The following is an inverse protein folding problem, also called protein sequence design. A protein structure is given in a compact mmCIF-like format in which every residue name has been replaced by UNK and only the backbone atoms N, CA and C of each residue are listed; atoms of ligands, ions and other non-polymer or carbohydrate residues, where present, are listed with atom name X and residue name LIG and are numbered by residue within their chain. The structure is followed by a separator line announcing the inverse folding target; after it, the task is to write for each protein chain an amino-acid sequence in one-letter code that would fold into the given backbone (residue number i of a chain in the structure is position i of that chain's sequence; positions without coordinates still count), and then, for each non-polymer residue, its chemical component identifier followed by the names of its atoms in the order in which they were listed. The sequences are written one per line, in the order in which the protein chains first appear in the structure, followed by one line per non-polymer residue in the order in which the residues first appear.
data_IF_683794308540
#
_entry.id   IF_683794308540
#
_cell.length_a   1.000
_cell.length_b   1.000
_cell.length_c   1.000
_cell.angle_alpha   90.00
_cell.angle_beta   90.00
_cell.angle_gamma   90.00
#
_symmetry.space_group_name_H-M   'P 1'
#
loop_
_entity.id
_entity.type
_entity.pdbx_description
1 polymer ?
#
# COMPACT_ATOMS: atom_id res chain seq x y z
N UNK A 1 17.96 34.84 8.02
CA UNK A 1 16.25 34.32 7.33
C UNK A 1 16.56 32.88 6.91
N UNK A 2 16.54 32.14 7.49
CA UNK A 2 16.59 30.31 7.41
C UNK A 2 15.68 30.40 6.04
N UNK A 3 15.92 29.58 5.15
CA UNK A 3 15.05 29.14 4.30
C UNK A 3 14.90 27.26 4.87
N UNK A 4 12.84 27.67 5.22
CA UNK A 4 12.58 26.37 5.14
C UNK A 4 12.86 25.72 4.00
N UNK A 5 14.00 24.71 3.80
CA UNK A 5 13.63 24.40 2.30
C UNK A 5 12.25 23.05 2.96
N UNK A 6 11.56 23.56 2.17
CA UNK A 6 10.36 22.58 1.78
C UNK A 6 10.83 21.07 1.19
N UNK A 7 11.25 19.90 1.36
CA UNK A 7 11.96 18.57 1.14
C UNK A 7 10.81 18.61 0.67
N UNK A 8 10.55 18.39 -0.77
CA UNK A 8 9.68 17.73 -1.46
C UNK A 8 10.19 16.35 -1.34
N UNK A 9 8.72 15.40 -0.87
CA UNK A 9 9.38 13.93 -0.91
C UNK A 9 9.36 13.22 -2.31
N UNK A 10 10.84 12.94 -2.25
CA UNK A 10 11.12 11.76 -2.99
C UNK A 10 9.48 10.83 -3.73
N UNK A 11 9.07 10.18 -4.86
CA UNK A 11 8.15 9.85 -5.01
C UNK A 11 8.51 8.15 -5.25
N UNK A 12 7.87 7.19 -5.37
CA UNK A 12 8.08 5.82 -6.22
C UNK A 12 6.62 5.37 -7.00
N UNK A 13 7.33 5.02 -7.89
CA UNK A 13 5.87 4.53 -8.83
C UNK A 13 5.46 2.84 -8.30
N UNK A 14 4.86 2.15 -7.66
CA UNK A 14 4.55 1.09 -7.89
C UNK A 14 2.97 0.81 -9.00
N UNK A 15 3.53 -0.37 -9.09
CA UNK A 15 2.81 -0.88 -10.34
C UNK A 15 1.57 -1.69 -9.95
N UNK A 16 0.38 -1.68 -9.80
CA UNK A 16 -0.85 -2.38 -9.57
C UNK A 16 -0.50 -3.97 -9.59
N UNK A 17 0.10 -4.36 -10.98
CA UNK A 17 0.14 -5.64 -11.59
C UNK A 17 1.35 -6.54 -10.37
N UNK A 18 2.22 -5.75 -9.82
CA UNK A 18 2.80 -6.71 -9.43
C UNK A 18 3.08 -7.33 -7.81
N UNK A 19 0.83 -6.52 -7.28
CA UNK A 19 0.30 -6.94 -6.12
C UNK A 19 -0.02 -8.29 -7.33
N UNK A 20 -0.97 -8.26 -8.09
CA UNK A 20 -1.37 -9.92 -8.90
C UNK A 20 -0.55 -10.93 -9.15
N UNK A 21 0.96 -10.08 -9.71
CA UNK A 21 2.23 -11.43 -9.77
C UNK A 21 2.49 -11.73 -8.15
N UNK A 22 2.34 -10.80 -7.36
CA UNK A 22 3.07 -11.23 -5.74
C UNK A 22 1.67 -12.63 -5.55
N UNK A 23 0.76 -12.35 -5.41
CA UNK A 23 -0.52 -13.25 -4.96
C UNK A 23 -0.05 -14.39 -5.47
N UNK A 24 -0.45 -14.39 -6.75
CA UNK A 24 -0.03 -15.63 -7.67
C UNK A 24 1.11 -16.76 -7.24
N UNK A 25 2.15 -15.83 -7.19
CA UNK A 25 3.39 -16.17 -6.70
C UNK A 25 3.56 -17.16 -5.42
N UNK A 26 2.78 -16.59 -4.14
CA UNK A 26 2.88 -16.96 -2.71
C UNK A 26 1.78 -18.01 -2.96
N UNK A 27 0.45 -18.17 -3.94
CA UNK A 27 -0.18 -19.34 -3.98
C UNK A 27 0.34 -20.57 -4.58
N UNK A 28 1.50 -20.44 -5.72
CA UNK A 28 1.88 -21.15 -6.30
C UNK A 28 3.50 -21.70 -5.29
N UNK A 29 3.44 -21.12 -4.30
CA UNK A 29 4.46 -21.72 -3.64
C UNK A 29 3.92 -22.60 -2.42
N UNK A 30 2.71 -22.06 -2.14
CA UNK A 30 2.27 -22.68 -1.37
C UNK A 30 1.82 -24.24 -1.99
N UNK A 31 1.07 -23.83 -2.79
CA UNK A 31 0.79 -25.30 -3.81
C UNK A 31 2.24 -26.38 -3.88
N UNK A 32 3.19 -25.73 -4.66
CA UNK A 32 4.25 -26.33 -4.26
C UNK A 32 4.70 -26.89 -3.17
N UNK A 33 4.46 -26.43 -1.75
CA UNK A 33 4.93 -26.65 -0.28
C UNK A 33 3.96 -27.91 -0.08
N UNK A 34 3.04 -27.97 -0.84
CA UNK A 34 1.68 -28.86 -0.02
C UNK A 34 1.20 -28.37 0.67
N UNK A 35 1.05 -26.79 0.62
CA UNK A 35 0.42 -26.44 1.85
C UNK A 35 -0.89 -25.43 1.34
N UNK A 36 -1.43 -25.30 0.78
CA UNK A 36 -2.61 -25.01 -0.31
C UNK A 36 -3.78 -25.56 -0.36
N UNK A 37 -5.08 -25.39 0.50
CA UNK A 37 -6.23 -25.84 0.46
C UNK A 37 -6.78 -26.56 -0.83
N UNK A 38 -8.07 -27.25 -1.08
CA UNK A 38 -8.26 -27.53 -2.43
C UNK A 38 -8.93 -26.54 -3.15
N UNK A 39 -9.07 -25.51 -2.32
CA UNK A 39 -10.18 -24.03 -2.68
C UNK A 39 -9.23 -23.06 -3.26
N UNK A 40 -7.71 -23.32 -2.57
CA UNK A 40 -7.11 -22.42 -2.68
C UNK A 40 -6.09 -22.60 -4.34
N UNK A 41 -6.05 -23.89 -4.27
CA UNK A 41 -5.84 -24.47 -6.02
C UNK A 41 -6.43 -23.93 -6.82
N UNK A 42 -7.77 -24.36 -6.70
CA UNK A 42 -9.11 -23.73 -7.81
C UNK A 42 -9.17 -21.77 -7.69
N UNK A 43 -8.45 -21.22 -7.26
CA UNK A 43 -8.25 -20.10 -7.37
C UNK A 43 -7.07 -19.65 -7.96
N UNK A 44 -6.04 -20.74 -8.36
CA UNK A 44 -5.14 -20.39 -9.42
C UNK A 44 -5.51 -19.77 -10.57
N UNK A 45 -6.32 -20.02 -11.22
CA UNK A 45 -7.17 -19.69 -12.98
C UNK A 45 -7.46 -18.44 -12.56
N UNK A 46 -8.45 -18.16 -11.55
CA UNK A 46 -8.69 -17.01 -11.42
C UNK A 46 -7.48 -15.88 -11.31
N UNK A 47 -6.73 -16.05 -10.65
CA UNK A 47 -5.76 -15.18 -10.03
C UNK A 47 -5.07 -15.00 -10.90
N UNK A 48 -4.55 -15.75 -12.18
CA UNK A 48 -3.83 -15.64 -13.05
C UNK A 48 -4.51 -14.87 -14.36
N UNK A 49 -5.75 -14.76 -14.26
CA UNK A 49 -7.00 -14.30 -15.11
C UNK A 49 -5.82 -12.65 -14.77
N UNK A 50 -6.92 -12.74 -13.72
CA UNK A 50 -6.56 -11.13 -13.13
C UNK A 50 -5.42 -10.30 -13.06
N UNK A 51 -3.98 -10.93 -13.23
CA UNK A 51 -2.80 -10.73 -13.49
C UNK A 51 -2.57 -10.41 -15.22
N UNK A 52 -3.19 -11.12 -15.82
CA UNK A 52 -3.16 -10.88 -17.49
C UNK A 52 -3.94 -9.73 -17.34
N UNK A 53 -5.40 -9.53 -16.96
CA UNK A 53 -6.05 -8.24 -17.14
C UNK A 53 -5.33 -6.72 -16.80
N UNK A 54 -4.36 -7.22 -15.43
CA UNK A 54 -3.39 -6.09 -15.14
C UNK A 54 -2.13 -6.47 -15.24
N UNK A 55 -2.36 -6.67 -16.25
CA UNK A 55 -0.68 -6.63 -17.39
C UNK A 55 -1.17 -5.59 -18.36
N UNK A 56 -2.55 -5.80 -18.74
CA UNK A 56 -2.95 -4.87 -19.93
C UNK A 56 -3.01 -3.62 -19.84
N UNK A 57 -3.73 -3.29 -18.51
CA UNK A 57 -4.09 -2.05 -17.99
C UNK A 57 -2.72 -1.22 -17.87
N UNK A 58 -1.68 -1.75 -16.78
CA UNK A 58 -0.67 -1.04 -16.70
C UNK A 58 -0.40 -0.35 -15.80
N UNK A 59 -1.84 -0.29 -14.73
CA UNK A 59 -2.26 0.70 -13.89
C UNK A 59 -1.16 0.94 -12.80
N UNK A 60 -0.69 2.49 -11.84
CA UNK A 60 -0.20 2.41 -11.10
C UNK A 60 -0.39 3.49 -10.39
N UNK A 61 0.84 4.04 -9.49
CA UNK A 61 0.25 4.87 -8.96
C UNK A 61 2.20 5.48 -7.91
N UNK A 62 1.81 6.50 -7.95
CA UNK A 62 2.89 7.19 -7.58
C UNK A 62 2.94 7.43 -5.76
N UNK A 63 3.73 7.00 -4.88
CA UNK A 63 3.79 7.42 -3.76
C UNK A 63 4.77 7.72 -2.97
N UNK A 64 4.63 8.54 -1.73
CA UNK A 64 5.50 9.28 -1.04
C UNK A 64 6.71 8.00 -0.51
N UNK A 65 7.91 8.13 -0.98
CA UNK A 65 8.95 6.94 -0.61
C UNK A 65 9.56 7.33 1.15
N UNK A 66 9.18 8.46 1.31
CA UNK A 66 8.93 8.51 2.91
C UNK A 66 7.91 9.51 3.65
N UNK A 67 7.21 9.24 4.64
CA UNK A 67 6.24 9.96 4.94
C UNK A 67 7.14 11.25 6.25
N UNK A 68 6.63 12.19 6.29
CA UNK A 68 7.08 12.99 7.12
C UNK A 68 6.76 12.61 8.67
N UNK A 69 7.60 13.56 9.67
CA UNK A 69 6.96 13.16 10.87
C UNK A 69 5.26 13.97 11.18
N UNK A 70 5.06 15.03 10.45
CA UNK A 70 3.71 15.78 10.63
C UNK A 70 2.12 14.60 9.84
N UNK A 71 3.35 13.67 8.94
CA UNK A 71 2.05 13.26 8.08
C UNK A 71 1.80 11.80 8.93
N UNK A 72 3.48 11.23 9.74
CA UNK A 72 3.09 9.87 9.78
C UNK A 72 2.12 9.99 11.34
N UNK A 73 2.19 11.19 12.13
CA UNK A 73 1.66 11.55 13.75
C UNK A 73 0.11 11.51 12.74
N UNK A 74 -0.23 12.38 11.51
CA UNK A 74 -1.76 12.57 10.94
C UNK A 74 -2.38 11.02 10.61
N UNK A 75 -1.61 10.10 10.12
CA UNK A 75 -2.01 8.82 10.14
C UNK A 75 -1.97 7.99 11.05
N UNK A 76 -1.09 8.20 11.78
CA UNK A 76 -1.40 7.23 13.56
C UNK A 76 -2.79 8.12 14.14
N UNK A 77 -2.80 9.12 13.86
CA UNK A 77 -4.22 9.93 15.03
C UNK A 77 -5.43 9.37 14.13
N UNK A 78 -5.79 9.28 12.71
CA UNK A 78 -6.68 8.56 12.12
C UNK A 78 -6.90 7.62 12.19
N UNK A 79 -6.13 6.48 12.73
CA UNK A 79 -6.36 5.18 13.03
C UNK A 79 -6.77 5.57 14.13
N UNK A 80 -6.41 6.09 15.07
CA UNK A 80 -7.49 5.83 16.65
C UNK A 80 -8.56 6.87 16.85
N UNK A 81 -9.52 5.73 17.18
CA UNK A 81 -10.86 6.48 17.27
C UNK A 81 -10.88 7.32 18.58
N UNK A 82 -11.59 8.06 18.45
CA UNK A 82 -12.16 9.29 19.58
C UNK A 82 -12.26 8.28 21.30
N UNK A 83 -10.94 8.26 22.06
CA UNK A 83 -11.59 7.29 23.45
C UNK A 83 -12.00 8.50 24.26
N UNK A 84 -13.39 7.67 24.37
CA UNK A 84 -14.25 8.69 25.85
C UNK A 84 -13.64 8.62 26.92
N UNK A 85 -13.37 9.63 27.98
CA UNK A 85 -12.71 9.27 29.28
C UNK A 85 -13.91 8.40 29.63
N UNK A 86 -13.12 6.71 29.66
CA UNK A 86 -13.87 5.85 30.83
C UNK A 86 -13.75 4.18 30.09
N UNK A 87 -13.33 4.59 28.35
CA UNK A 87 -13.63 3.38 27.69
C UNK A 87 -12.21 3.13 27.63
N UNK A 88 -11.44 2.17 27.99
CA UNK A 88 -10.02 1.28 27.79
C UNK A 88 -10.18 0.55 26.72
N UNK A 89 -11.24 0.79 25.68
CA UNK A 89 -10.50 -0.10 24.16
C UNK A 89 -10.42 0.69 23.34
N UNK A 90 -9.17 0.54 22.73
CA UNK A 90 -8.81 0.98 21.19
C UNK A 90 -9.30 0.00 20.17
N UNK A 91 -10.05 0.89 19.86
CA UNK A 91 -11.30 0.35 18.72
C UNK A 91 -10.60 0.92 17.54
N UNK A 92 -9.50 0.04 16.07
CA UNK A 92 -9.12 0.75 14.81
C UNK A 92 -10.35 0.08 14.14
N UNK A 93 -10.54 1.13 13.34
CA UNK A 93 -11.76 1.13 11.96
C UNK A 93 -10.60 1.03 11.08
N UNK A 94 -10.35 -0.62 11.21
CA UNK A 94 -9.96 -0.92 9.67
C UNK A 94 -10.22 -0.49 8.38
N UNK A 95 -10.96 0.39 8.14
CA UNK A 95 -11.84 0.94 6.75
C UNK A 95 -11.28 2.50 6.43
N UNK A 96 -11.07 2.87 7.96
CA UNK A 96 -10.33 4.23 8.14
C UNK A 96 -8.81 4.33 8.08
N UNK A 97 -8.43 2.98 8.72
CA UNK A 97 -6.98 2.94 8.73
C UNK A 97 -6.75 2.62 7.49
N UNK A 98 -7.15 1.98 6.21
CA UNK A 98 -6.74 2.13 4.45
C UNK A 98 -6.92 2.94 4.04
N UNK A 99 -7.89 4.02 4.44
CA UNK A 99 -8.33 5.41 3.36
C UNK A 99 -7.17 6.17 4.20
N UNK A 100 -6.71 6.79 5.42
CA UNK A 100 -5.46 7.13 5.99
C UNK A 100 -4.35 6.90 5.17
N UNK A 101 -4.16 5.71 5.06
CA UNK A 101 -3.01 5.19 4.58
C UNK A 101 -2.88 5.68 3.37
N UNK A 102 -3.71 5.72 2.52
CA UNK A 102 -4.32 5.89 0.98
C UNK A 102 -3.86 7.23 0.53
N UNK A 103 -4.28 8.33 1.38
CA UNK A 103 -4.63 9.48 1.78
C UNK A 103 -2.97 10.20 1.71
N UNK A 104 -2.50 9.65 2.71
CA UNK A 104 -1.31 10.08 3.08
C UNK A 104 -0.19 9.85 1.99
N UNK A 105 0.06 8.67 1.67
CA UNK A 105 0.72 8.27 0.77
C UNK A 105 0.62 8.50 -0.80
N UNK A 106 -0.31 8.30 -1.54
CA UNK A 106 -0.45 8.68 -2.85
C UNK A 106 -0.39 10.15 -3.33
N UNK A 107 0.18 10.05 -4.02
CA UNK A 107 0.91 11.91 -4.83
C UNK A 107 0.14 11.54 -5.91
N UNK A 108 0.14 10.60 -7.00
CA UNK A 108 -0.43 10.40 -8.04
C UNK A 108 -0.66 9.19 -8.59
N UNK A 109 -1.61 8.57 -9.96
CA UNK A 109 -1.69 7.62 -10.24
C UNK A 109 -2.19 7.78 -11.63
N UNK A 110 -2.36 6.64 -12.24
CA UNK A 110 -2.94 6.71 -13.95
C UNK A 110 -4.24 6.48 -14.41
N UNK A 111 -5.30 6.85 -12.64
CA UNK A 111 -6.11 6.37 -13.41
C UNK A 111 -7.25 7.94 -14.13
N UNK A 112 -7.80 6.95 -15.19
CA UNK A 112 -9.00 7.80 -15.95
C UNK A 112 -10.52 7.92 -15.78
N UNK A 113 -11.47 8.72 -15.94
CA UNK A 113 -12.60 8.63 -15.39
C UNK A 113 -13.16 7.76 -16.90
N UNK A 114 -14.66 7.33 -17.04
CA UNK A 114 -15.65 7.06 -17.80
C UNK A 114 -14.92 7.42 -19.02
N UNK A 115 -14.88 8.85 -19.59
CA UNK A 115 -14.76 9.90 -20.42
C UNK A 115 -12.78 9.63 -20.69
N UNK A 116 -12.10 9.49 -20.26
CA UNK A 116 -10.53 8.85 -20.48
C UNK A 116 -9.71 10.52 -20.06
N UNK A 117 -10.68 10.98 -19.26
CA UNK A 117 -10.03 11.60 -18.26
C UNK A 117 -8.90 11.91 -17.32
N UNK A 118 -7.58 12.25 -17.31
CA UNK A 118 -6.83 11.56 -15.42
C UNK A 118 -7.60 12.39 -14.51
N UNK A 119 -7.64 11.60 -13.63
CA UNK A 119 -8.43 11.88 -12.13
C UNK A 119 -7.37 12.04 -11.09
N UNK A 120 -7.78 13.50 -11.09
CA UNK A 120 -6.65 13.94 -9.55
C UNK A 120 -6.96 12.94 -8.61
N UNK A 121 -5.45 12.73 -7.88
CA UNK A 121 -5.74 12.15 -6.46
C UNK A 121 -6.22 12.87 -5.69
N UNK A 122 -7.43 13.15 -4.78
CA UNK A 122 -8.27 13.35 -3.89
C UNK A 122 -8.89 12.49 -3.35
N UNK A 123 -9.16 12.93 -2.08
CA UNK A 123 -9.57 11.73 -0.75
C UNK A 123 -11.28 11.37 -1.78
N UNK A 124 -11.88 12.02 -1.99
CA UNK A 124 -13.30 11.88 -2.60
C UNK A 124 -13.12 11.21 -4.18
N UNK A 125 -12.13 11.44 -4.33
CA UNK A 125 -11.57 10.10 -5.45
C UNK A 125 -11.37 8.86 -4.91
N UNK A 126 -10.49 8.61 -4.04
CA UNK A 126 -10.27 7.58 -3.59
C UNK A 126 -11.38 6.74 -2.75
N UNK A 127 -12.49 7.91 -2.04
CA UNK A 127 -13.41 7.00 -1.85
C UNK A 127 -14.88 6.58 -3.15
N UNK A 128 -14.43 7.16 -4.01
CA UNK A 128 -15.36 6.54 -4.99
C UNK A 128 -14.62 5.22 -5.98
N UNK A 129 -13.53 4.72 -5.31
CA UNK A 129 -13.04 3.50 -5.79
C UNK A 129 -13.77 2.52 -5.63
N UNK A 130 -14.08 0.97 -6.65
CA UNK A 130 -14.86 0.53 -6.02
C UNK A 130 -13.46 -0.46 -5.38
N UNK A 131 -14.30 -1.73 -4.62
CA UNK A 131 -14.02 -2.31 -3.35
C UNK A 131 -12.34 -2.90 -3.51
N UNK A 132 -12.21 -3.69 -5.07
CA UNK A 132 -11.38 -4.11 -5.55
C UNK A 132 -10.11 -3.80 -5.48
N UNK A 133 -10.32 -2.25 -6.41
CA UNK A 133 -9.07 -1.21 -5.96
C UNK A 133 -8.69 -0.52 -5.06
N UNK A 134 -9.65 -0.62 -4.56
CA UNK A 134 -9.70 -0.08 -2.80
C UNK A 134 -8.57 -0.59 -2.19
N UNK A 135 -8.71 -2.24 -2.49
CA UNK A 135 -7.97 -3.15 -1.50
C UNK A 135 -6.41 -3.75 -1.95
N UNK A 136 -6.36 -3.62 -3.40
CA UNK A 136 -5.25 -3.56 -4.36
C UNK A 136 -4.27 -2.31 -3.94
N UNK A 137 -4.78 -1.02 -4.18
CA UNK A 137 -3.67 0.28 -3.76
C UNK A 137 -3.33 -0.12 -2.33
N UNK A 138 -4.40 -0.79 -0.95
CA UNK A 138 -3.69 -0.89 0.00
C UNK A 138 -2.68 -1.75 0.25
N UNK A 139 -3.17 -3.13 -0.59
CA UNK A 139 -1.90 -4.16 -0.53
C UNK A 139 -0.35 -3.81 -1.06
N UNK A 140 -0.32 -2.89 -2.64
CA UNK A 140 0.67 -2.37 -2.61
C UNK A 140 1.57 -1.79 -1.65
N UNK A 141 0.74 -0.39 -1.30
CA UNK A 141 1.46 0.13 0.01
C UNK A 141 1.85 -0.92 0.88
N UNK A 142 1.09 -1.55 1.16
CA UNK A 142 2.17 -2.98 2.54
C UNK A 142 3.09 -3.46 1.80
N UNK A 143 2.91 -4.28 0.74
CA UNK A 143 3.63 -4.01 0.33
C UNK A 143 5.24 -3.21 0.15
N UNK A 144 5.44 -2.20 0.00
CA UNK A 144 6.14 -1.39 -0.12
C UNK A 144 6.78 -1.15 1.41
N UNK A 145 6.04 -0.58 2.16
CA UNK A 145 6.16 -0.65 3.60
C UNK A 145 7.15 -2.01 4.42
N UNK A 146 6.70 -2.86 4.14
CA UNK A 146 7.34 -3.98 3.99
C UNK A 146 8.92 -3.85 3.62
N UNK A 147 8.58 -4.04 2.31
CA UNK A 147 10.14 -3.41 1.65
C UNK A 147 10.95 -2.66 2.30
N UNK A 148 10.25 -1.70 2.75
CA UNK A 148 11.29 -0.19 3.21
C UNK A 148 11.49 -0.63 4.79
N UNK A 149 11.09 -1.41 5.58
CA UNK A 149 11.20 -1.95 7.00
C UNK A 149 11.99 -2.91 7.34
N UNK A 150 12.43 -3.79 6.19
CA UNK A 150 13.63 -4.47 5.72
C UNK A 150 14.48 -4.02 5.26
N UNK A 151 14.68 -3.05 4.81
CA UNK A 151 15.80 -2.64 3.94
C UNK A 151 16.21 -1.74 5.27
N UNK A 152 15.55 -1.34 5.95
CA UNK A 152 15.84 -0.08 7.37
C UNK A 152 16.59 -0.91 8.41
N UNK A 153 15.56 -2.34 8.77
CA UNK A 153 16.58 -3.43 9.23
C UNK A 153 17.59 -3.97 9.39
N UNK A 154 17.99 -4.13 7.87
CA UNK A 154 19.24 -4.80 7.23
C UNK A 154 20.10 -3.62 7.69
N UNK A 155 20.12 -2.22 7.11
CA UNK A 155 20.59 -1.30 7.19
C UNK A 155 21.25 -1.29 8.65
N UNK A 156 20.64 -1.40 9.77
CA UNK A 156 20.74 -1.24 11.12
C UNK A 156 21.51 -2.73 11.58
N UNK A 157 21.12 -3.49 11.33
CA UNK A 157 21.89 -4.78 11.42
C UNK A 157 23.90 -4.47 11.06
N UNK A 158 23.83 -4.27 9.79
CA UNK A 158 25.00 -3.54 9.35
C UNK A 158 26.04 -2.42 9.90
N UNK A 159 25.19 -1.72 10.65
CA UNK A 159 25.97 -0.27 11.62
C UNK A 159 25.94 -1.35 13.23
N UNK A 160 25.44 -2.33 13.52
CA UNK A 160 25.43 -2.73 14.68
C UNK A 160 26.40 -4.17 15.00
N UNK A 161 27.45 -4.33 13.75
CA UNK A 161 28.20 -5.41 13.82
C UNK A 161 29.28 -5.65 12.66
N UNK A 162 30.60 -5.67 13.71
CA UNK A 162 31.49 -6.01 12.72
C UNK A 162 32.21 -5.43 12.49
N UNK A 163 33.77 -4.68 13.31
CA UNK A 163 35.30 -4.49 13.25
C UNK A 163 35.37 -5.39 13.36
N UNK A 164 36.28 -6.48 12.77
CA UNK A 164 37.09 -7.53 13.16
C UNK A 164 38.06 -6.93 14.32
#
# INVERSE_FOLDING_TARGET
MGRCRFVQPETVRLYLVDVHRSRVRKLEEQIAAGKATKDEVAMLPALTANLAEAEVDGAFIDVKKELNAGEQRAVFAGMTKDVHAGDVRFALDPAQVGLTKLVAYIVGWSFVDAAGAPVPVSEGAINGLDTETFAELIAAIDAYEDGVEKARAMRKNVLSGATP
#
